data_IF_337993228191
#
_entry.id   IF_337993228191
#
_cell.length_a   1.000
_cell.length_b   1.000
_cell.length_c   1.000
_cell.angle_alpha   90.00
_cell.angle_beta   90.00
_cell.angle_gamma   90.00
#
_symmetry.space_group_name_H-M   'P 1'
#
loop_
_entity.id
_entity.type
_entity.pdbx_description
1 polymer ?
#
# COMPACT_ATOMS: atom_id res chain seq x y z
N UNK A 1 27.01 -75.92 10.94
CA UNK A 1 26.40 -74.64 9.86
C UNK A 1 26.29 -73.89 10.67
N UNK A 2 27.15 -72.82 10.65
CA UNK A 2 26.60 -71.34 10.70
C UNK A 2 27.41 -71.15 12.38
N UNK A 3 28.46 -70.81 13.23
CA UNK A 3 28.74 -69.14 13.13
C UNK A 3 29.03 -68.08 14.32
N UNK A 4 29.40 -67.92 14.68
CA UNK A 4 30.00 -67.18 15.95
C UNK A 4 29.44 -65.65 15.34
N UNK A 5 29.11 -64.98 16.17
CA UNK A 5 29.91 -63.42 16.76
C UNK A 5 29.48 -63.03 17.73
N UNK A 6 30.24 -62.22 18.33
CA UNK A 6 30.36 -61.16 19.47
C UNK A 6 30.23 -59.85 18.94
N UNK A 7 29.37 -58.49 19.25
CA UNK A 7 29.39 -57.73 19.15
C UNK A 7 29.13 -56.50 20.20
N UNK A 8 29.67 -56.01 20.98
CA UNK A 8 29.70 -54.75 22.40
C UNK A 8 29.53 -53.64 21.00
N UNK A 9 28.71 -52.61 21.29
CA UNK A 9 28.73 -51.20 20.83
C UNK A 9 27.17 -50.77 22.17
N UNK A 10 28.23 -50.02 22.92
CA UNK A 10 27.25 -49.14 23.98
C UNK A 10 27.25 -47.87 23.54
N UNK A 11 27.23 -46.89 22.75
CA UNK A 11 27.22 -46.00 22.18
C UNK A 11 26.30 -44.85 22.22
N UNK A 12 26.11 -44.38 23.34
CA UNK A 12 24.98 -43.27 23.90
C UNK A 12 25.47 -41.59 23.20
N UNK A 13 25.81 -41.88 22.11
CA UNK A 13 25.46 -39.95 21.65
C UNK A 13 24.40 -39.37 22.01
N UNK A 14 24.91 -38.83 23.12
CA UNK A 14 24.18 -37.41 23.55
C UNK A 14 24.29 -36.04 22.15
N UNK A 15 23.32 -36.33 21.06
CA UNK A 15 23.51 -35.25 19.89
C UNK A 15 22.58 -34.28 21.26
N UNK A 16 22.96 -33.30 22.07
CA UNK A 16 22.74 -32.28 22.35
C UNK A 16 22.30 -30.92 20.80
N UNK A 17 21.68 -31.29 20.36
CA UNK A 17 20.42 -30.45 19.45
C UNK A 17 20.89 -28.67 20.33
N UNK A 18 21.81 -27.70 19.78
CA UNK A 18 21.45 -26.71 20.11
C UNK A 18 20.71 -25.95 19.04
N UNK A 19 19.32 -25.36 19.93
CA UNK A 19 18.52 -24.67 19.05
C UNK A 19 19.34 -23.66 18.94
N UNK A 20 19.93 -23.35 17.75
CA UNK A 20 20.18 -22.00 17.01
C UNK A 20 18.28 -21.43 16.35
N UNK A 21 18.34 -19.94 17.28
CA UNK A 21 17.48 -19.31 16.76
C UNK A 21 18.26 -18.85 15.40
N UNK A 22 17.76 -19.35 14.51
CA UNK A 22 17.52 -19.03 12.89
C UNK A 22 16.71 -17.90 12.97
N UNK A 23 16.80 -16.57 12.72
CA UNK A 23 16.17 -15.57 12.22
C UNK A 23 15.90 -16.33 10.94
N UNK A 24 14.52 -16.65 10.59
CA UNK A 24 14.23 -16.68 9.21
C UNK A 24 13.75 -15.77 8.41
N UNK A 25 14.52 -15.35 7.60
CA UNK A 25 14.68 -14.72 6.31
C UNK A 25 13.28 -14.06 5.83
N UNK A 26 12.94 -13.62 6.95
CA UNK A 26 11.06 -13.06 6.56
C UNK A 26 10.36 -12.59 5.02
N UNK A 27 10.78 -13.01 3.95
CA UNK A 27 10.82 -12.50 2.81
C UNK A 27 9.70 -11.67 2.70
N UNK A 28 10.13 -10.25 2.17
CA UNK A 28 8.74 -8.96 2.63
C UNK A 28 7.64 -9.48 1.83
N UNK A 29 6.20 -9.49 2.40
CA UNK A 29 5.18 -9.38 1.37
C UNK A 29 5.45 -8.41 0.33
N UNK A 30 5.39 -8.78 -1.08
CA UNK A 30 5.39 -7.15 -2.08
C UNK A 30 3.57 -6.62 -2.22
N UNK A 31 2.98 -7.68 -1.44
CA UNK A 31 1.74 -6.57 -1.48
C UNK A 31 1.17 -6.12 0.27
N UNK A 32 2.61 -5.95 1.10
CA UNK A 32 2.07 -5.40 2.70
C UNK A 32 2.26 -3.87 1.92
N UNK A 33 1.36 -3.24 2.86
CA UNK A 33 0.63 -1.65 3.06
C UNK A 33 2.30 -1.32 3.46
N UNK A 34 3.01 -0.38 2.78
CA UNK A 34 3.80 0.50 3.23
C UNK A 34 3.44 1.81 4.32
N UNK A 35 1.83 3.02 3.72
CA UNK A 35 1.60 3.26 4.23
C UNK A 35 -0.39 3.62 4.34
N UNK A 36 -0.93 3.18 5.35
CA UNK A 36 -2.18 3.78 5.18
C UNK A 36 -2.07 5.42 5.71
N UNK A 37 -3.03 6.12 4.92
CA UNK A 37 -3.72 7.09 5.14
C UNK A 37 -5.16 7.34 4.85
N UNK A 38 -5.30 8.10 6.29
CA UNK A 38 -6.82 8.47 6.44
C UNK A 38 -7.42 9.75 5.90
N UNK A 39 -8.04 10.16 5.19
CA UNK A 39 -8.91 11.31 4.67
C UNK A 39 -10.15 11.35 5.11
N UNK A 40 -10.48 12.33 5.40
CA UNK A 40 -12.28 12.80 5.34
C UNK A 40 -12.38 14.15 4.40
N UNK A 41 -13.64 14.87 4.76
CA UNK A 41 -13.76 16.43 4.18
C UNK A 41 -14.37 17.13 4.96
N UNK A 42 -13.93 18.31 4.30
CA UNK A 42 -15.09 19.26 4.94
C UNK A 42 -16.00 20.03 3.96
N UNK A 43 -17.17 19.17 4.20
CA UNK A 43 -18.12 19.20 3.58
C UNK A 43 -17.94 19.04 1.88
N UNK A 44 -18.00 19.69 0.86
CA UNK A 44 -17.67 19.79 -0.45
C UNK A 44 -16.71 20.37 -1.19
N UNK A 45 -15.89 21.40 0.13
CA UNK A 45 -15.22 22.41 -0.23
C UNK A 45 -13.28 21.47 -0.30
N UNK A 46 -12.96 20.64 0.33
CA UNK A 46 -11.76 20.38 0.72
C UNK A 46 -11.73 18.57 1.10
N UNK A 47 -10.63 17.99 0.85
CA UNK A 47 -10.42 17.14 1.56
C UNK A 47 -9.40 17.03 2.62
N UNK A 48 -9.25 16.38 4.16
CA UNK A 48 -8.33 16.61 5.05
C UNK A 48 -7.50 15.22 5.13
N UNK A 49 -6.35 15.38 5.32
CA UNK A 49 -5.66 14.20 6.04
C UNK A 49 -5.49 14.13 7.38
N UNK A 50 -6.32 13.02 7.91
CA UNK A 50 -6.29 12.87 9.58
C UNK A 50 -5.33 12.09 10.15
N UNK A 51 -4.47 10.88 9.65
CA UNK A 51 -3.63 10.21 10.17
C UNK A 51 -2.95 9.72 8.84
N UNK A 52 -1.78 9.36 8.71
CA UNK A 52 -0.83 8.72 7.91
C UNK A 52 0.21 8.04 8.77
N UNK A 53 -0.22 6.11 8.93
CA UNK A 53 0.45 5.75 9.20
C UNK A 53 1.20 5.10 8.38
N UNK A 54 2.47 3.84 9.15
CA UNK A 54 3.85 3.49 8.13
C UNK A 54 4.68 4.37 7.39
N UNK A 55 5.22 4.23 6.12
CA UNK A 55 6.12 5.04 6.34
C UNK A 55 5.92 5.04 4.04
N UNK A 56 6.76 6.08 3.52
CA UNK A 56 7.01 6.48 2.03
C UNK A 56 5.72 7.42 1.68
N UNK A 57 4.92 7.97 2.70
CA UNK A 57 3.82 8.87 2.68
C UNK A 57 4.45 10.14 3.58
N UNK A 58 4.07 11.10 3.08
CA UNK A 58 3.72 12.35 3.87
C UNK A 58 2.55 13.55 3.49
N UNK A 59 1.98 14.06 4.52
CA UNK A 59 1.52 15.35 4.10
C UNK A 59 1.08 16.18 5.55
N UNK A 60 0.97 17.21 5.37
CA UNK A 60 0.31 18.17 6.11
C UNK A 60 -1.46 17.68 6.75
N UNK A 61 -1.23 17.44 8.50
CA UNK A 61 -2.51 16.46 8.79
C UNK A 61 -3.39 17.58 8.83
N UNK A 62 -4.69 17.85 8.58
CA UNK A 62 -5.91 18.66 9.33
C UNK A 62 -5.52 19.77 8.39
N UNK A 63 -4.96 19.97 7.34
CA UNK A 63 -5.34 21.00 6.58
C UNK A 63 -6.07 20.83 5.29
N UNK A 64 -6.80 21.54 4.83
CA UNK A 64 -8.05 21.53 3.80
C UNK A 64 -6.49 21.20 2.17
N UNK A 65 -7.19 20.57 1.66
CA UNK A 65 -6.70 20.50 0.30
C UNK A 65 -5.08 20.01 0.37
N UNK A 66 -4.43 19.25 1.70
CA UNK A 66 -3.03 19.83 1.91
C UNK A 66 -2.49 18.72 0.64
N UNK A 67 -1.18 19.08 0.17
CA UNK A 67 -0.19 18.32 -0.96
C UNK A 67 0.21 16.72 0.10
N UNK A 68 0.24 15.97 -1.00
CA UNK A 68 0.34 14.14 -0.64
C UNK A 68 1.91 13.78 -0.97
N UNK A 69 3.03 13.77 -0.52
CA UNK A 69 4.08 12.61 -1.21
C UNK A 69 3.83 11.45 -0.82
N UNK A 70 4.42 10.81 -1.98
CA UNK A 70 4.48 9.61 -2.06
C UNK A 70 5.95 9.01 -2.61
N UNK A 71 6.26 7.68 -1.78
CA UNK A 71 7.18 7.08 -2.74
C UNK A 71 6.93 5.94 -3.72
N UNK A 72 7.53 6.02 -4.96
CA UNK A 72 7.40 5.28 -6.13
C UNK A 72 7.69 3.91 -5.37
N UNK A 73 6.89 2.79 -6.12
CA UNK A 73 7.48 1.20 -5.57
C UNK A 73 6.28 0.85 -4.40
N UNK A 74 6.06 1.78 -3.46
CA UNK A 74 5.80 1.14 -2.46
C UNK A 74 3.55 1.17 -2.10
N UNK A 75 3.30 0.79 -1.45
CA UNK A 75 1.89 0.18 -1.76
C UNK A 75 0.72 0.77 -0.96
N UNK A 76 0.04 1.32 -0.81
CA UNK A 76 -0.76 2.50 -0.10
C UNK A 76 -1.93 1.98 -0.09
N UNK A 77 -2.60 2.40 1.08
CA UNK A 77 -3.81 2.41 1.10
C UNK A 77 -4.52 4.14 2.07
N UNK A 78 -5.69 4.57 0.80
CA UNK A 78 -5.95 5.33 1.18
C UNK A 78 -7.96 5.12 2.08
N UNK A 79 -7.86 5.26 3.19
CA UNK A 79 -9.07 5.34 3.64
C UNK A 79 -10.01 6.52 3.75
N UNK A 80 -11.26 6.50 3.44
CA UNK A 80 -11.89 7.44 2.58
C UNK A 80 -12.78 7.60 3.90
N UNK A 81 -12.92 8.41 4.93
CA UNK A 81 -14.00 8.76 5.69
C UNK A 81 -14.93 9.40 5.74
N UNK A 82 -14.88 9.91 4.06
CA UNK A 82 -15.88 10.79 3.72
C UNK A 82 -16.87 9.90 2.45
N UNK A 83 -16.45 8.57 2.55
CA UNK A 83 -17.25 7.54 1.80
C UNK A 83 -17.61 8.09 0.17
N UNK A 84 -18.08 7.08 -0.42
CA UNK A 84 -18.53 7.27 -1.83
C UNK A 84 -19.65 8.67 -1.96
N UNK A 85 -20.02 9.61 -1.31
CA UNK A 85 -20.41 10.89 -1.92
C UNK A 85 -19.18 11.84 -2.07
N UNK A 86 -18.03 11.19 -2.04
CA UNK A 86 -16.95 11.83 -2.09
C UNK A 86 -15.91 10.87 -2.39
N UNK A 87 -16.12 10.06 -3.30
CA UNK A 87 -14.87 9.44 -4.04
C UNK A 87 -14.01 9.60 -4.10
N UNK A 88 -12.81 9.08 -3.64
CA UNK A 88 -11.45 9.45 -4.04
C UNK A 88 -11.02 9.23 -5.36
N UNK A 89 -10.42 9.95 -6.32
CA UNK A 89 -9.93 9.90 -7.17
C UNK A 89 -8.24 10.51 -7.50
N UNK A 90 -7.51 9.84 -8.24
CA UNK A 90 -6.26 10.16 -8.42
C UNK A 90 -5.85 10.52 -10.12
N UNK A 91 -5.95 11.90 -10.23
CA UNK A 91 -5.98 12.65 -11.68
C UNK A 91 -4.37 12.29 -12.07
N UNK A 92 -4.44 11.89 -13.43
CA UNK A 92 -3.32 12.22 -14.39
C UNK A 92 -3.02 13.48 -15.22
N UNK A 93 -1.88 13.39 -15.91
CA UNK A 93 -1.91 14.74 -16.65
C UNK A 93 -2.56 14.77 -17.85
N UNK A 94 -3.27 15.88 -17.83
CA UNK A 94 -4.70 16.40 -18.88
C UNK A 94 -5.63 16.25 -18.12
N UNK A 95 -6.05 15.66 -16.89
CA UNK A 95 -7.54 15.75 -16.10
C UNK A 95 -7.96 14.08 -16.65
N UNK A 96 -6.83 13.32 -16.76
CA UNK A 96 -7.02 12.07 -16.84
C UNK A 96 -7.27 11.00 -15.52
N UNK A 97 -8.18 10.39 -15.65
CA UNK A 97 -8.61 9.26 -14.36
C UNK A 97 -7.51 8.29 -14.30
N UNK A 98 -6.60 8.20 -13.07
CA UNK A 98 -5.66 7.32 -13.32
C UNK A 98 -6.22 6.01 -12.44
N UNK A 99 -6.90 6.68 -11.10
CA UNK A 99 -7.39 5.44 -10.26
C UNK A 99 -8.93 6.12 -10.19
N UNK A 100 -10.15 5.46 -9.50
CA UNK A 100 -11.16 6.26 -8.96
C UNK A 100 -11.69 5.12 -7.85
N UNK A 101 -11.80 5.26 -6.58
CA UNK A 101 -13.11 4.94 -5.98
C UNK A 101 -14.62 4.33 -6.42
N UNK A 102 -14.76 5.22 -7.18
CA UNK A 102 -16.07 5.32 -7.78
C UNK A 102 -16.66 3.80 -9.16
N UNK A 103 -17.57 3.90 -9.80
CA UNK A 103 -17.55 3.05 -11.12
C UNK A 103 -16.83 3.89 -12.28
N UNK A 104 -15.88 4.79 -12.46
CA UNK A 104 -15.36 5.49 -13.05
C UNK A 104 -13.67 4.63 -13.24
N UNK A 105 -13.82 4.10 -14.29
CA UNK A 105 -12.39 3.32 -14.46
C UNK A 105 -11.57 4.14 -15.01
N UNK A 106 -10.14 3.99 -14.03
CA UNK A 106 -8.88 5.00 -13.88
C UNK A 106 -8.27 3.88 -15.17
N UNK A 107 -7.23 4.68 -15.75
CA UNK A 107 -6.51 4.06 -16.91
C UNK A 107 -5.26 2.69 -16.48
N UNK A 108 -4.92 3.17 -15.40
CA UNK A 108 -4.21 2.03 -14.40
C UNK A 108 -4.65 1.15 -13.38
N UNK A 109 -5.98 0.95 -13.40
CA UNK A 109 -6.86 0.05 -12.45
C UNK A 109 -6.96 -1.24 -12.95
N UNK A 110 -6.58 -1.33 -14.42
CA UNK A 110 -6.29 -2.87 -14.76
C UNK A 110 -4.87 -3.30 -15.07
N UNK A 111 -3.46 -2.24 -14.61
CA UNK A 111 -2.41 -3.21 -14.36
C UNK A 111 -1.97 -3.53 -13.36
N UNK A 112 -1.87 -4.87 -13.65
CA UNK A 112 -1.35 -5.95 -12.61
C UNK A 112 -0.28 -5.56 -11.55
N UNK A 113 0.32 -4.44 -11.94
CA UNK A 113 2.07 -4.18 -11.34
C UNK A 113 1.35 -3.28 -10.13
N UNK A 114 0.08 -2.36 -10.61
CA UNK A 114 -0.49 -1.08 -10.20
C UNK A 114 -1.36 -2.03 -8.28
N UNK A 115 -1.70 -3.17 -9.00
CA UNK A 115 -2.60 -4.38 -7.86
C UNK A 115 -4.04 -3.52 -7.43
N UNK A 116 -4.66 -2.54 -7.92
CA UNK A 116 -5.45 -1.66 -7.55
C UNK A 116 -7.05 -2.57 -7.08
N UNK A 117 -7.25 -2.04 -5.88
CA UNK A 117 -8.20 -2.69 -5.27
C UNK A 117 -9.08 -0.86 -4.80
N UNK A 118 -10.66 -0.86 -5.68
CA UNK A 118 -11.84 -0.01 -4.72
C UNK A 118 -12.52 -0.59 -3.93
N UNK A 119 -12.52 0.07 -3.22
CA UNK A 119 -13.67 -0.26 -2.18
C UNK A 119 -14.64 1.06 -1.57
N UNK A 120 -15.92 0.63 -0.98
CA UNK A 120 -16.81 1.68 -0.66
C UNK A 120 -16.01 2.45 0.85
N UNK A 121 -14.84 1.72 1.35
CA UNK A 121 -14.24 2.51 1.76
C UNK A 121 -12.67 3.50 1.42
N UNK A 122 -12.48 3.54 0.36
CA UNK A 122 -11.30 3.89 0.25
C UNK A 122 -10.84 3.01 -1.10
N UNK A 123 -9.46 3.35 -1.16
CA UNK A 123 -8.63 2.85 -2.30
C UNK A 123 -6.86 2.33 -1.54
N UNK A 124 -7.06 1.00 -2.68
CA UNK A 124 -5.44 0.10 -2.04
C UNK A 124 -4.68 0.31 -3.48
N UNK A 125 -3.41 0.72 -3.83
CA UNK A 125 -2.75 0.70 -5.15
C UNK A 125 -1.36 0.76 -4.60
N UNK A 126 -0.66 0.05 -5.41
CA UNK A 126 0.85 0.07 -5.61
C UNK A 126 1.04 1.63 -6.56
N UNK A 127 2.17 2.43 -6.20
CA UNK A 127 2.81 3.60 -7.07
C UNK A 127 3.58 3.24 -7.99
N UNK A 128 3.51 2.35 -8.98
CA UNK A 128 4.32 1.93 -10.10
C UNK A 128 5.07 3.31 -10.56
N UNK A 129 6.38 3.78 -10.91
CA UNK A 129 6.74 4.53 -12.11
C UNK A 129 6.50 4.64 -13.07
N UNK A 130 5.63 4.16 -13.76
CA UNK A 130 4.50 4.25 -14.95
C UNK A 130 3.33 5.53 -14.76
N UNK A 131 2.68 5.12 -13.49
CA UNK A 131 2.11 5.60 -12.86
C UNK A 131 2.31 7.39 -12.23
N UNK A 132 3.32 7.11 -11.72
CA UNK A 132 3.86 8.37 -10.87
C UNK A 132 4.27 9.29 -12.26
N UNK A 133 5.00 9.03 -13.62
CA UNK A 133 4.89 9.82 -14.86
C UNK A 133 3.79 10.35 -15.05
N UNK A 134 2.64 9.79 -14.97
CA UNK A 134 1.43 10.30 -15.06
C UNK A 134 0.87 11.01 -13.88
N UNK A 135 1.00 10.97 -12.64
CA UNK A 135 0.24 11.48 -11.46
C UNK A 135 0.39 13.08 -11.38
N UNK A 136 -0.65 13.34 -11.34
CA UNK A 136 -1.74 14.69 -10.98
C UNK A 136 -1.97 15.00 -9.33
N UNK A 137 -2.81 15.78 -9.63
CA UNK A 137 -3.74 15.90 -8.16
C UNK A 137 -4.66 14.52 -7.56
N UNK A 138 -4.96 14.28 -6.56
CA UNK A 138 -6.45 13.62 -6.07
C UNK A 138 -6.93 15.12 -6.07
N UNK A 139 -8.01 14.81 -5.90
CA UNK A 139 -9.33 15.14 -6.39
C UNK A 139 -10.73 14.19 -6.29
N UNK A 140 -11.65 14.50 -5.37
CA UNK A 140 -13.17 13.63 -5.61
C UNK A 140 -13.62 14.01 -6.83
N UNK A 141 -14.28 12.61 -7.01
CA UNK A 141 -14.70 12.43 -8.34
C UNK A 141 -15.92 13.30 -8.89
N UNK A 142 -16.58 13.77 -7.63
CA UNK A 142 -17.55 14.83 -7.78
C UNK A 142 -17.81 15.89 -7.69
N UNK A 143 -16.60 16.33 -6.64
CA UNK A 143 -16.38 18.16 -6.32
C UNK A 143 -15.17 18.19 -6.50
N UNK A 144 -14.99 19.24 -7.46
CA UNK A 144 -13.80 19.29 -8.35
C UNK A 144 -13.14 20.19 -7.13
N UNK A 145 -13.20 21.22 -6.27
CA UNK A 145 -12.50 21.52 -5.39
C UNK A 145 -12.05 21.09 -4.29
N UNK A 146 -12.19 19.62 -3.65
CA UNK A 146 -11.90 18.79 -2.90
C UNK A 146 -10.43 18.42 -3.67
N UNK A 147 -9.54 18.90 -3.92
CA UNK A 147 -8.47 18.99 -4.91
C UNK A 147 -7.05 18.99 -4.05
N UNK A 148 -5.96 18.33 -3.93
CA UNK A 148 -4.50 18.45 -3.93
C UNK A 148 -3.71 17.95 -4.65
N UNK A 149 -2.30 18.38 -4.54
CA UNK A 149 -1.27 18.35 -5.18
C UNK A 149 -1.05 16.70 -4.44
N UNK A 150 -0.42 15.60 -5.46
CA UNK A 150 0.40 14.48 -5.31
C UNK A 150 2.02 14.67 -5.74
N UNK A 151 2.69 14.82 -4.91
CA UNK A 151 4.41 14.65 -5.23
C UNK A 151 4.82 13.21 -5.46
N UNK A 152 5.63 12.50 -6.32
CA UNK A 152 5.82 11.40 -6.64
C UNK A 152 7.50 11.47 -5.90
N UNK A 153 8.35 10.30 -5.36
CA UNK A 153 9.63 10.54 -5.27
C UNK A 153 10.00 9.53 -4.77
N UNK A 154 11.45 9.15 -5.16
CA UNK A 154 12.36 7.88 -5.25
C UNK A 154 12.61 7.37 -3.32
#
# INVERSE_FOLDING_TARGET
MKQTIKVFITGLFLFTITLGCSKEDEIPDPNAISATITANNVGTSAYIFTSIEGSGATSTLNMDNAALTLKIGSRYQIINLAGLPHPFTIRGIGNTTLLAQNDVVGTFESNSAVNFIATDTGITFTLTAEMAAQIAPYQCGRHAAMTGNISAIN
#
